data_IF_084476399569
#
_entry.id   IF_084476399569
#
_cell.length_a   1.000
_cell.length_b   1.000
_cell.length_c   1.000
_cell.angle_alpha   90.00
_cell.angle_beta   90.00
_cell.angle_gamma   90.00
#
_symmetry.space_group_name_H-M   'P 1'
#
loop_
_entity.id
_entity.type
_entity.pdbx_description
1 polymer ?
#
# COMPACT_ATOMS: atom_id res chain seq x y z
N UNK A 1 -7.64 9.63 -16.41
CA UNK A 1 -6.49 9.26 -15.21
C UNK A 1 -6.59 9.13 -14.15
N UNK A 2 -6.47 8.47 -13.38
CA UNK A 2 -7.43 8.05 -11.88
C UNK A 2 -7.83 9.08 -11.02
N UNK A 3 -7.23 10.55 -11.00
CA UNK A 3 -7.50 11.65 -10.60
C UNK A 3 -8.78 11.85 -10.85
N UNK A 4 -8.70 12.09 -12.55
CA UNK A 4 -9.61 12.44 -13.40
C UNK A 4 -11.11 11.56 -13.20
N UNK A 5 -10.68 10.51 -13.26
CA UNK A 5 -11.87 8.92 -12.47
C UNK A 5 -12.67 9.89 -11.19
N UNK A 6 -11.98 9.68 -10.13
CA UNK A 6 -12.30 10.38 -8.59
C UNK A 6 -12.89 11.10 -9.48
N UNK A 7 -12.26 12.60 -9.38
CA UNK A 7 -13.25 14.10 -9.83
C UNK A 7 -14.71 13.59 -10.54
N UNK A 8 -14.80 12.29 -11.13
CA UNK A 8 -15.88 12.40 -11.87
C UNK A 8 -17.10 11.24 -11.46
N UNK A 9 -16.91 11.09 -10.20
CA UNK A 9 -17.57 10.16 -9.24
C UNK A 9 -18.88 11.29 -8.33
N UNK A 10 -19.69 10.81 -8.39
CA UNK A 10 -20.63 11.99 -7.36
C UNK A 10 -20.05 12.39 -6.30
N UNK A 11 -20.16 13.55 -5.51
CA UNK A 11 -19.71 13.79 -4.13
C UNK A 11 -20.45 13.84 -3.20
N UNK A 12 -21.75 12.87 -3.30
CA UNK A 12 -22.63 13.12 -2.52
C UNK A 12 -22.66 11.59 -1.73
N UNK A 13 -21.76 11.36 -1.51
CA UNK A 13 -21.18 9.71 -1.13
C UNK A 13 -19.65 9.72 -1.30
N UNK A 14 -19.05 8.91 0.20
CA UNK A 14 -17.85 8.84 0.19
C UNK A 14 -17.15 8.04 -0.54
N UNK A 15 -16.06 8.28 -0.65
CA UNK A 15 -15.03 7.25 -1.77
C UNK A 15 -14.07 6.73 -1.03
N UNK A 16 -13.55 5.75 -1.36
CA UNK A 16 -12.43 5.20 -0.62
C UNK A 16 -11.36 4.38 -2.05
N UNK A 17 -10.62 5.42 -2.51
CA UNK A 17 -9.56 4.99 -3.24
C UNK A 17 -8.15 4.03 -3.12
N UNK A 18 -8.03 2.69 -3.35
CA UNK A 18 -7.12 1.72 -3.07
C UNK A 18 -6.10 2.13 -3.85
N UNK A 19 -4.91 1.59 -3.95
CA UNK A 19 -3.75 0.85 -4.67
C UNK A 19 -2.27 2.18 -4.88
N UNK A 20 -1.91 1.39 -5.46
CA UNK A 20 -0.17 1.24 -5.35
C UNK A 20 0.45 2.69 -6.20
N UNK A 21 -0.69 2.83 -7.30
CA UNK A 21 -0.08 3.96 -7.61
C UNK A 21 -0.89 5.84 -7.05
N UNK A 22 -1.46 5.59 -6.08
CA UNK A 22 -1.48 6.45 -5.54
C UNK A 22 -0.52 7.08 -4.53
N UNK A 23 0.43 8.09 -5.30
CA UNK A 23 1.84 8.57 -4.83
C UNK A 23 1.07 9.60 -3.77
N UNK A 24 2.01 9.84 -2.57
CA UNK A 24 1.86 11.00 -2.15
C UNK A 24 2.07 12.37 -2.24
N UNK A 25 3.04 12.66 -3.49
CA UNK A 25 2.55 13.65 -4.13
C UNK A 25 1.61 14.41 -4.92
N UNK A 26 0.74 13.25 -5.43
CA UNK A 26 -0.58 13.45 -6.48
C UNK A 26 -1.86 13.23 -5.46
N UNK A 27 -1.90 12.90 -4.65
CA UNK A 27 -2.62 12.39 -3.71
C UNK A 27 -3.06 13.92 -2.56
N UNK A 28 -1.71 14.35 -1.88
CA UNK A 28 -1.74 15.39 -1.27
C UNK A 28 -2.39 16.38 -1.73
N UNK A 29 -2.43 17.34 -2.52
CA UNK A 29 -3.27 18.34 -3.39
C UNK A 29 -4.82 18.10 -3.30
N UNK A 30 -5.25 16.63 -3.02
CA UNK A 30 -6.75 16.57 -3.19
C UNK A 30 -6.93 16.53 -2.05
N UNK A 31 -6.26 16.47 -0.76
CA UNK A 31 -6.83 16.20 0.39
C UNK A 31 -7.21 17.40 1.18
N UNK A 32 -8.48 17.67 1.82
CA UNK A 32 -8.90 18.53 2.31
C UNK A 32 -8.07 18.80 4.20
N UNK A 33 -7.75 17.43 4.41
CA UNK A 33 -6.87 17.17 5.55
C UNK A 33 -6.34 16.23 5.50
N UNK A 34 -4.92 15.99 5.99
CA UNK A 34 -4.20 14.79 6.08
C UNK A 34 -4.41 13.60 6.97
N UNK A 35 -5.61 13.69 7.69
CA UNK A 35 -6.39 12.29 7.94
C UNK A 35 -7.56 11.75 7.06
N UNK A 36 -7.57 11.98 5.99
CA UNK A 36 -8.14 11.68 4.90
C UNK A 36 -7.53 10.33 4.48
N UNK A 37 -5.90 10.64 4.36
CA UNK A 37 -4.85 9.26 3.46
C UNK A 37 -4.09 9.13 4.43
N UNK A 38 -4.04 7.80 4.56
CA UNK A 38 -3.14 6.84 4.86
C UNK A 38 -2.13 5.51 4.50
N UNK A 39 -0.72 5.82 4.14
CA UNK A 39 -0.37 5.02 3.29
C UNK A 39 0.21 3.48 4.29
N UNK A 40 -0.38 2.38 4.24
CA UNK A 40 0.00 0.92 4.52
C UNK A 40 0.63 0.58 3.77
N UNK A 41 1.74 0.23 4.55
CA UNK A 41 3.26 -0.15 3.79
C UNK A 41 3.32 -1.63 4.28
N UNK A 42 4.01 -2.42 3.89
CA UNK A 42 4.88 -3.95 4.44
C UNK A 42 6.09 -3.81 4.62
N UNK A 43 7.00 -4.24 5.47
CA UNK A 43 7.91 -4.36 5.92
C UNK A 43 8.73 -5.01 5.02
N UNK A 44 9.83 -5.94 4.74
CA UNK A 44 10.43 -6.63 3.56
C UNK A 44 10.22 -7.67 4.12
N UNK A 45 10.38 -8.37 4.87
CA UNK A 45 10.71 -9.14 5.84
C UNK A 45 9.23 -9.73 6.32
N UNK A 46 8.19 -8.65 6.43
CA UNK A 46 6.38 -9.62 6.46
C UNK A 46 6.29 -9.55 4.97
N UNK A 47 6.40 -9.12 3.91
CA UNK A 47 6.36 -9.43 2.71
C UNK A 47 7.23 -10.84 2.36
N UNK A 48 8.08 -10.92 2.07
CA UNK A 48 8.90 -12.80 2.49
C UNK A 48 8.13 -14.16 2.91
N UNK A 49 7.59 -12.85 4.02
CA UNK A 49 6.64 -14.22 4.84
C UNK A 49 5.30 -14.35 4.19
N UNK A 50 4.95 -13.54 3.92
CA UNK A 50 2.79 -12.99 3.41
C UNK A 50 3.18 -13.71 2.04
N UNK A 51 3.64 -13.56 1.24
CA UNK A 51 3.48 -13.82 -0.45
C UNK A 51 3.08 -15.21 -0.89
N UNK A 52 4.51 -16.03 -0.12
CA UNK A 52 4.28 -17.09 -0.98
C UNK A 52 3.03 -18.05 0.12
N UNK A 53 2.04 -17.12 1.02
CA UNK A 53 1.01 -17.71 1.28
C UNK A 53 -0.18 -17.16 0.88
N UNK A 54 -0.13 -15.90 -0.53
CA UNK A 54 -1.27 -15.48 -0.94
C UNK A 54 -1.69 -16.53 -1.63
N UNK A 55 -2.05 -17.71 -1.87
CA UNK A 55 -2.83 -18.47 -2.60
C UNK A 55 -1.80 -19.18 -4.04
N UNK A 56 -1.94 -19.90 -4.91
CA UNK A 56 -1.58 -20.97 -5.38
C UNK A 56 -0.50 -19.77 -6.88
N UNK A 57 -1.27 -18.97 -7.17
CA UNK A 57 -0.63 -17.76 -8.51
C UNK A 57 0.63 -17.22 -8.35
N UNK A 58 1.14 -17.11 -6.89
CA UNK A 58 2.37 -16.85 -6.85
C UNK A 58 3.22 -18.24 -7.26
N UNK A 59 3.37 -19.10 -6.99
CA UNK A 59 4.05 -20.47 -7.18
C UNK A 59 3.79 -20.33 -8.97
N UNK A 60 2.49 -20.35 -9.70
CA UNK A 60 2.30 -20.55 -10.88
C UNK A 60 3.13 -19.29 -11.65
N UNK A 61 2.53 -18.40 -11.17
CA UNK A 61 3.61 -17.00 -12.03
C UNK A 61 5.17 -17.74 -12.01
N UNK A 62 5.99 -17.70 -10.56
CA UNK A 62 7.11 -18.12 -10.33
C UNK A 62 7.95 -18.94 -11.32
N UNK A 63 6.69 -20.15 -11.28
CA UNK A 63 7.36 -21.29 -12.50
C UNK A 63 7.03 -21.01 -14.17
N UNK A 64 6.82 -19.78 -14.33
CA UNK A 64 6.99 -19.51 -15.85
C UNK A 64 8.67 -18.77 -15.92
N UNK A 65 9.18 -18.61 -14.70
CA UNK A 65 10.31 -17.67 -14.71
C UNK A 65 11.08 -18.84 -14.68
N UNK A 66 12.54 -18.53 -16.06
CA UNK A 66 13.66 -19.61 -15.69
C UNK A 66 14.26 -19.53 -14.60
N UNK A 67 14.51 -18.31 -13.48
CA UNK A 67 15.11 -18.73 -12.20
C UNK A 67 13.68 -18.26 -11.38
N UNK A 68 12.81 -19.40 -10.72
CA UNK A 68 12.15 -19.07 -9.54
C UNK A 68 12.19 -18.32 -8.69
N UNK A 69 13.35 -18.90 -7.93
CA UNK A 69 14.07 -18.20 -6.49
C UNK A 69 14.63 -16.87 -6.86
N UNK A 70 15.17 -16.87 -7.75
CA UNK A 70 16.21 -15.36 -8.28
C UNK A 70 15.02 -14.42 -8.38
N UNK A 71 13.49 -14.63 -9.04
CA UNK A 71 12.78 -14.08 -9.68
C UNK A 71 11.79 -13.58 -8.43
N UNK A 72 11.58 -14.38 -7.69
CA UNK A 72 10.80 -13.79 -6.31
C UNK A 72 11.78 -13.37 -5.48
N UNK A 73 13.24 -13.46 -5.09
CA UNK A 73 13.73 -12.22 -4.50
C UNK A 73 13.94 -11.05 -5.33
N UNK A 74 14.21 -11.19 -6.09
CA UNK A 74 14.27 -9.50 -7.15
C UNK A 74 12.52 -8.44 -6.98
N UNK A 75 11.71 -9.57 -7.25
CA UNK A 75 10.44 -8.85 -7.05
C UNK A 75 10.03 -8.72 -5.23
N UNK A 76 10.80 -9.44 -4.56
CA UNK A 76 9.91 -8.69 -3.36
C UNK A 76 11.23 -7.79 -2.93
N UNK A 77 12.36 -7.56 -3.20
CA UNK A 77 13.60 -6.24 -3.07
C UNK A 77 12.85 -5.30 -3.86
N UNK A 78 12.51 -5.33 -5.21
CA UNK A 78 11.43 -4.37 -5.54
C UNK A 78 10.38 -3.86 -4.90
N UNK A 79 9.83 -4.89 -4.34
CA UNK A 79 8.23 -4.04 -3.70
C UNK A 79 8.85 -3.72 -2.19
N UNK A 80 10.01 -4.02 -1.54
CA UNK A 80 10.36 -3.35 -0.21
C UNK A 80 10.79 -1.97 -0.61
N UNK A 81 11.82 -1.84 -1.57
CA UNK A 81 12.13 -0.61 -2.38
C UNK A 81 11.40 0.71 -2.52
N UNK A 82 9.66 0.12 -2.93
CA UNK A 82 8.76 1.13 -3.35
C UNK A 82 8.30 1.00 -2.63
N UNK A 83 8.21 0.42 -1.48
CA UNK A 83 7.54 1.20 0.16
C UNK A 83 8.26 1.77 0.67
N UNK A 84 9.25 1.55 0.84
CA UNK A 84 10.55 2.90 1.33
C UNK A 84 10.46 3.79 0.61
N UNK A 85 10.56 4.13 -0.87
CA UNK A 85 10.47 5.26 -1.20
C UNK A 85 9.32 5.82 -1.08
N UNK A 86 7.92 5.09 -0.95
CA UNK A 86 6.67 5.46 -0.75
C UNK A 86 6.68 6.35 1.12
N UNK A 87 7.50 6.06 1.85
CA UNK A 87 7.23 6.02 3.19
C UNK A 87 8.17 7.35 3.35
N UNK A 88 9.29 7.71 2.59
CA UNK A 88 10.33 8.30 2.83
C UNK A 88 9.27 10.15 2.31
N UNK A 89 8.35 9.62 0.76
CA UNK A 89 7.50 10.55 0.01
C UNK A 89 6.32 11.27 1.25
N UNK A 90 6.03 10.10 1.78
CA UNK A 90 4.52 10.60 2.68
C UNK A 90 5.32 10.87 4.23
N UNK A 91 6.25 10.72 4.52
CA UNK A 91 6.87 11.59 5.45
C UNK A 91 7.36 12.66 5.10
N UNK A 92 7.41 13.17 4.56
CA UNK A 92 8.54 14.90 3.32
C UNK A 92 7.00 15.46 3.66
N UNK A 93 6.24 15.02 3.25
CA UNK A 93 4.62 15.27 3.08
C UNK A 93 3.98 15.60 4.27
N UNK A 94 4.60 15.19 5.55
CA UNK A 94 3.63 15.17 6.66
C UNK A 94 2.17 13.88 6.69
N UNK A 95 2.24 13.16 5.81
CA UNK A 95 1.15 12.36 5.49
C UNK A 95 1.65 11.25 6.69
N UNK A 96 0.81 10.66 7.11
CA UNK A 96 0.41 8.97 7.95
C UNK A 96 0.61 8.15 7.21
N UNK A 97 1.87 7.09 7.65
CA UNK A 97 2.15 5.72 7.28
C UNK A 97 1.77 4.78 8.28
N UNK A 98 1.68 3.56 7.99
CA UNK A 98 0.98 2.43 8.84
C UNK A 98 2.50 1.30 8.50
N UNK A 99 3.20 1.07 8.70
CA UNK A 99 4.08 -0.06 8.59
C UNK A 99 3.56 -1.25 9.39
N UNK A 100 3.25 -2.34 8.17
CA UNK A 100 2.88 -4.14 8.64
C UNK A 100 3.74 -4.55 8.69
N UNK A 101 4.13 -5.26 10.16
CA UNK A 101 5.62 -6.04 9.67
C UNK A 101 5.04 -7.66 10.47
N UNK A 102 3.45 -7.33 10.86
CA UNK A 102 3.25 -8.57 11.10
C UNK A 102 2.67 -8.71 12.67
N UNK A 103 3.11 -7.98 13.21
CA UNK A 103 2.64 -7.69 15.01
C UNK A 103 1.44 -7.86 15.13
N UNK A 104 1.18 -6.59 14.65
CA UNK A 104 -0.54 -6.30 14.71
C UNK A 104 -1.64 -7.26 13.60
N UNK A 105 -2.57 -7.89 14.20
CA UNK A 105 -3.85 -8.55 13.45
C UNK A 105 -4.22 -7.66 12.41
N UNK A 106 -5.27 -7.87 11.58
CA UNK A 106 -5.82 -7.26 10.46
C UNK A 106 -6.79 -6.43 11.23
N UNK A 107 -7.36 -6.65 12.45
CA UNK A 107 -8.82 -5.72 12.79
C UNK A 107 -7.62 -4.85 13.70
N UNK A 108 -6.41 -5.03 14.51
CA UNK A 108 -5.88 -3.83 15.04
C UNK A 108 -5.13 -2.87 13.97
N UNK A 109 -5.09 -3.05 12.74
CA UNK A 109 -4.41 -2.20 11.88
C UNK A 109 -5.60 -1.55 11.33
N UNK A 110 -6.70 -2.15 11.20
CA UNK A 110 -8.11 -1.46 10.57
C UNK A 110 -8.63 -0.32 11.72
N UNK A 111 -8.48 -0.77 12.97
CA UNK A 111 -8.60 0.07 13.67
C UNK A 111 -7.71 1.19 13.95
N UNK A 112 -6.56 1.06 13.82
CA UNK A 112 -5.31 2.65 13.69
C UNK A 112 -5.95 2.97 12.87
N UNK A 113 -6.30 2.69 11.09
CA UNK A 113 -6.68 3.13 9.97
C UNK A 113 -8.03 4.16 10.43
N UNK A 114 -8.90 3.17 10.89
CA UNK A 114 -10.05 3.76 11.30
C UNK A 114 -10.06 5.28 12.16
N UNK A 115 -9.46 5.19 13.31
CA UNK A 115 -8.96 6.11 14.09
C UNK A 115 -8.15 6.95 13.67
N UNK A 116 -7.36 6.97 12.42
CA UNK A 116 -6.30 7.72 11.94
C UNK A 116 -7.34 8.87 11.08
N UNK A 117 -8.62 8.12 10.74
CA UNK A 117 -9.21 8.65 9.40
C UNK A 117 -10.91 9.48 10.38
N UNK A 118 -10.69 9.25 11.95
CA UNK A 118 -12.23 9.72 12.24
C UNK A 118 -12.99 8.86 12.10
N UNK A 119 -13.09 7.60 12.14
CA UNK A 119 -14.10 6.70 11.76
C UNK A 119 -14.32 6.04 13.55
#
# INVERSE_FOLDING_TARGET
>A
MIVDDLLALPASRPVLAEGTALMPECVMPLLDSSHRAIWVLPTKEFQLYAYPRRGEWVQDLLSRCSHPDEAFRRWMDRDAAFADEMARRAVDRKLEILWVDGEYSIEENAARIAAHMGL
#
